data_IF_519024686596
#
_entry.id   IF_519024686596
#
_cell.length_a   1.000
_cell.length_b   1.000
_cell.length_c   1.000
_cell.angle_alpha   90.00
_cell.angle_beta   90.00
_cell.angle_gamma   90.00
#
_symmetry.space_group_name_H-M   'P 1'
#
loop_
_entity.id
_entity.type
_entity.pdbx_description
1 polymer ?
#
# COMPACT_ATOMS: atom_id res chain seq x y z
N UNK A 1 8.61 -11.31 6.84
CA UNK A 1 7.76 -12.23 6.18
C UNK A 1 6.85 -12.54 6.76
N UNK A 2 6.88 -12.97 8.34
CA UNK A 2 5.11 -13.13 8.85
C UNK A 2 4.31 -12.10 8.95
N UNK A 3 4.51 -10.54 9.16
CA UNK A 3 3.96 -9.30 9.30
C UNK A 3 2.83 -9.34 7.59
N UNK A 4 3.88 -9.42 6.64
CA UNK A 4 3.68 -9.02 5.24
C UNK A 4 2.90 -10.51 5.13
N UNK A 5 2.63 -11.67 5.58
CA UNK A 5 1.55 -13.05 5.07
C UNK A 5 0.62 -12.55 5.48
N UNK A 6 0.36 -11.91 7.01
CA UNK A 6 -0.69 -11.50 8.13
C UNK A 6 -1.28 -10.68 7.25
N UNK A 7 -0.74 -9.37 7.07
CA UNK A 7 -1.17 -8.39 6.21
C UNK A 7 -1.89 -8.62 5.29
N UNK A 8 -1.59 -9.56 4.00
CA UNK A 8 -1.90 -9.75 3.15
C UNK A 8 -3.39 -10.87 3.11
N UNK A 9 -3.56 -11.38 3.97
CA UNK A 9 -4.85 -12.30 4.35
C UNK A 9 -5.49 -11.27 5.03
N UNK A 10 -5.37 -10.57 5.98
CA UNK A 10 -6.34 -9.64 6.53
C UNK A 10 -6.69 -8.87 6.08
N UNK A 11 -5.77 -8.08 5.29
CA UNK A 11 -6.49 -6.72 4.90
C UNK A 11 -4.89 -6.63 3.36
N UNK A 12 -5.33 -6.48 2.82
CA UNK A 12 -4.72 -6.51 1.13
C UNK A 12 -4.27 -4.85 0.95
N UNK A 13 -5.59 -3.83 1.57
CA UNK A 13 -4.37 -2.46 1.32
C UNK A 13 -3.69 -1.97 2.53
N UNK A 14 -3.93 -2.72 3.73
CA UNK A 14 -2.49 -2.47 4.36
C UNK A 14 -1.45 -3.19 4.36
N UNK A 15 -1.56 -4.64 3.27
CA UNK A 15 -0.60 -4.99 3.09
C UNK A 15 0.47 -4.40 2.13
N UNK A 16 -0.40 -3.92 0.94
CA UNK A 16 -0.08 -2.91 0.10
C UNK A 16 1.23 -1.75 0.22
N UNK A 17 0.05 -0.68 1.34
CA UNK A 17 0.84 0.13 2.11
C UNK A 17 2.41 -0.27 2.80
N UNK A 18 2.09 -1.34 3.59
CA UNK A 18 3.58 -1.69 3.96
C UNK A 18 4.43 -1.60 3.07
N UNK A 19 3.83 -2.66 1.97
CA UNK A 19 5.06 -3.02 0.95
C UNK A 19 5.57 -1.86 0.29
N UNK A 20 5.21 -0.69 -0.02
CA UNK A 20 5.43 0.44 -0.11
C UNK A 20 6.49 1.21 0.49
N UNK A 21 6.13 1.03 1.75
CA UNK A 21 7.17 1.55 2.57
C UNK A 21 8.13 0.93 2.87
N UNK A 22 8.12 -0.47 2.56
CA UNK A 22 9.28 -1.14 2.87
C UNK A 22 10.48 -1.24 1.79
N UNK A 23 9.63 -0.72 0.28
CA UNK A 23 10.24 0.04 -0.81
C UNK A 23 11.27 1.31 -0.42
N UNK A 24 10.75 1.94 0.18
CA UNK A 24 11.35 3.52 0.85
C UNK A 24 12.45 3.37 2.02
N UNK A 25 12.04 2.19 2.72
CA UNK A 25 12.88 2.15 3.66
C UNK A 25 14.69 1.06 2.78
N UNK A 26 14.06 0.19 2.32
CA UNK A 26 15.09 -0.55 1.70
C UNK A 26 15.93 0.55 0.56
N UNK A 27 15.43 1.83 0.23
CA UNK A 27 16.20 2.56 -0.65
C UNK A 27 17.09 3.54 0.22
N UNK A 28 16.34 3.78 1.29
CA UNK A 28 17.32 4.85 2.57
C UNK A 28 18.29 3.86 3.11
N UNK A 29 18.30 2.44 2.96
CA UNK A 29 19.42 1.78 3.01
C UNK A 29 20.60 1.20 1.76
N UNK A 30 19.75 1.78 1.05
CA UNK A 30 20.72 1.96 -0.57
C UNK A 30 20.64 0.75 -1.25
N UNK A 31 19.28 -0.27 -0.65
CA UNK A 31 19.58 -1.22 -1.05
C UNK A 31 20.83 -2.61 -0.72
N UNK A 32 21.07 -2.16 0.17
CA UNK A 32 22.85 -2.95 0.63
C UNK A 32 21.83 -3.79 2.04
N UNK A 33 21.87 -5.00 1.92
CA UNK A 33 21.56 -6.18 2.77
C UNK A 33 22.26 -6.08 4.24
N UNK A 34 23.68 -5.65 4.25
CA UNK A 34 24.08 -5.48 5.29
C UNK A 34 24.02 -4.31 5.96
N UNK A 35 23.76 -3.37 5.76
CA UNK A 35 22.98 -2.20 6.63
C UNK A 35 21.49 -2.05 6.81
N UNK A 36 20.77 -3.38 6.43
CA UNK A 36 19.71 -3.63 6.77
C UNK A 36 19.81 -4.75 7.35
N UNK A 37 20.71 -6.13 8.14
CA UNK A 37 20.92 -6.54 9.12
C UNK A 37 20.96 -5.70 10.17
N UNK A 38 22.54 -5.03 10.24
CA UNK A 38 21.98 -4.27 11.66
C UNK A 38 21.33 -3.55 11.58
N UNK A 39 20.27 -2.58 11.00
CA UNK A 39 19.48 -1.55 11.12
C UNK A 39 17.92 -2.21 11.69
N UNK A 40 17.76 -2.97 11.00
CA UNK A 40 16.38 -3.55 11.20
C UNK A 40 16.09 -4.94 11.73
N UNK A 41 17.26 -5.77 10.86
CA UNK A 41 17.33 -7.44 11.75
C UNK A 41 17.82 -7.54 13.13
N UNK A 42 18.80 -7.22 13.54
CA UNK A 42 19.73 -7.53 14.40
C UNK A 42 19.15 -6.73 15.72
N UNK A 43 18.29 -5.84 15.77
CA UNK A 43 17.52 -4.89 16.53
C UNK A 43 15.90 -5.65 17.23
N UNK A 44 15.35 -6.42 15.91
CA UNK A 44 13.96 -7.04 15.82
C UNK A 44 14.23 -8.04 16.58
N UNK A 45 15.39 -9.30 15.98
CA UNK A 45 14.96 -10.62 15.90
C UNK A 45 15.81 -11.09 16.90
N UNK A 46 15.87 -12.44 17.87
CA UNK A 46 16.70 -12.52 18.78
C UNK A 46 17.07 -13.89 18.79
N UNK A 47 16.79 -14.54 17.85
CA UNK A 47 17.23 -16.01 17.22
C UNK A 47 17.81 -16.16 15.95
N UNK A 48 18.84 -16.71 15.97
CA UNK A 48 19.42 -17.08 14.44
C UNK A 48 18.61 -17.63 13.06
N UNK A 49 17.58 -18.34 13.60
CA UNK A 49 16.67 -18.58 12.38
C UNK A 49 15.94 -17.79 11.93
N UNK A 50 15.29 -16.66 12.94
CA UNK A 50 14.52 -15.83 12.58
C UNK A 50 14.74 -14.53 11.60
N UNK A 51 16.46 -14.16 12.66
CA UNK A 51 17.50 -13.49 11.30
C UNK A 51 17.60 -13.51 10.40
N UNK A 52 17.86 -15.03 10.04
CA UNK A 52 18.27 -15.80 8.50
C UNK A 52 16.95 -15.37 8.13
N UNK A 53 15.96 -15.31 8.35
CA UNK A 53 14.45 -15.93 7.79
C UNK A 53 14.34 -14.17 7.43
N UNK A 54 14.72 -13.44 7.76
CA UNK A 54 14.11 -12.06 7.97
C UNK A 54 15.31 -11.40 6.38
N UNK A 55 16.39 -12.03 6.59
CA UNK A 55 17.55 -11.41 5.80
C UNK A 55 17.05 -12.16 4.48
N UNK A 56 17.34 -13.22 4.31
CA UNK A 56 16.55 -14.16 3.27
C UNK A 56 15.54 -13.28 1.94
N UNK A 57 14.21 -12.72 3.11
CA UNK A 57 13.24 -12.25 2.71
C UNK A 57 13.54 -10.58 2.23
N UNK A 58 14.42 -10.13 3.17
CA UNK A 58 14.62 -8.51 2.43
C UNK A 58 15.80 -9.02 1.68
N UNK A 59 16.47 -9.58 1.46
CA UNK A 59 17.57 -9.92 0.53
C UNK A 59 16.92 -10.63 -1.15
N UNK A 60 15.60 -11.16 -1.12
CA UNK A 60 14.90 -10.85 -1.67
C UNK A 60 14.14 -9.82 -2.84
N UNK A 61 13.35 -9.61 -1.43
CA UNK A 61 13.42 -7.70 -2.16
C UNK A 61 14.24 -6.99 -2.81
N UNK A 62 15.22 -6.95 -2.22
CA UNK A 62 16.47 -5.97 -2.79
C UNK A 62 16.54 -6.28 -4.34
N UNK A 63 17.01 -7.85 -4.07
CA UNK A 63 17.21 -8.17 -5.72
C UNK A 63 15.93 -7.73 -6.60
N UNK A 64 14.94 -8.39 -6.02
CA UNK A 64 14.04 -7.70 -7.14
C UNK A 64 13.50 -6.57 -7.67
N UNK A 65 13.68 -5.48 -6.10
CA UNK A 65 13.92 -4.02 -7.08
C UNK A 65 15.29 -3.63 -7.62
N UNK A 66 16.15 -4.19 -7.78
CA UNK A 66 17.49 -4.29 -8.47
C UNK A 66 17.57 -4.93 -9.84
N UNK A 67 16.35 -5.58 -10.07
CA UNK A 67 16.10 -6.49 -11.33
C UNK A 67 15.36 -5.99 -12.25
N UNK A 68 14.41 -5.22 -11.56
CA UNK A 68 12.99 -4.21 -12.02
C UNK A 68 13.71 -3.11 -11.97
N UNK A 69 14.98 -2.67 -11.67
CA UNK A 69 15.27 -1.45 -12.37
C UNK A 69 15.03 0.30 -11.54
N UNK A 70 14.31 -0.46 -10.14
CA UNK A 70 13.23 0.40 -9.55
C UNK A 70 14.06 0.85 -8.08
N UNK A 71 15.42 1.09 -7.66
CA UNK A 71 16.16 1.19 -6.97
C UNK A 71 16.09 2.85 -6.60
N UNK A 72 15.62 3.94 -7.45
CA UNK A 72 15.55 5.22 -6.97
C UNK A 72 14.38 5.46 -6.72
N UNK A 73 13.05 4.67 -7.83
CA UNK A 73 11.83 5.37 -7.66
C UNK A 73 10.63 4.23 -8.57
N UNK A 74 9.59 4.17 -7.97
CA UNK A 74 8.36 3.59 -8.67
C UNK A 74 7.92 2.56 -7.50
N UNK A 75 7.37 1.56 -8.12
CA UNK A 75 6.93 0.55 -6.96
C UNK A 75 7.39 -0.71 -7.46
N UNK A 76 7.31 -2.31 -7.06
CA UNK A 76 7.50 -3.32 -7.38
C UNK A 76 6.16 -4.10 -8.19
N UNK A 77 6.98 -4.65 -9.44
CA UNK A 77 5.57 -5.04 -10.36
C UNK A 77 4.74 -5.79 -9.54
N UNK A 78 5.26 -6.46 -8.79
CA UNK A 78 3.81 -7.03 -7.82
C UNK A 78 2.77 -6.53 -7.23
N UNK A 79 3.79 -5.35 -6.34
CA UNK A 79 2.56 -4.12 -5.90
C UNK A 79 1.77 -3.38 -6.86
N UNK A 80 2.32 -3.44 -7.75
CA UNK A 80 1.60 -2.59 -9.70
C UNK A 80 0.31 -3.40 -9.86
N UNK A 81 0.80 -4.96 -10.37
CA UNK A 81 -0.46 -5.65 -10.05
C UNK A 81 -0.97 -6.08 -9.20
N UNK A 82 -1.32 -5.77 -7.82
CA UNK A 82 -1.99 -5.59 -7.21
C UNK A 82 -2.77 -4.55 -6.82
N UNK A 83 -2.43 -3.67 -7.50
CA UNK A 83 -3.15 -2.25 -7.58
C UNK A 83 -4.03 -2.25 -8.67
N UNK A 84 -3.86 -3.28 -9.54
CA UNK A 84 -4.49 -3.25 -10.91
C UNK A 84 -5.51 -4.25 -10.66
N UNK A 85 -5.14 -5.79 -9.99
CA UNK A 85 -6.61 -6.63 -9.26
C UNK A 85 -7.44 -5.74 -8.25
N UNK A 86 -7.17 -4.96 -7.79
CA UNK A 86 -8.02 -4.57 -6.43
C UNK A 86 -8.74 -3.07 -7.57
N UNK A 87 -8.46 -2.71 -8.74
CA UNK A 87 -8.81 -1.13 -9.43
C UNK A 87 -10.43 -2.65 -10.19
N UNK A 88 -9.68 -3.82 -10.87
CA UNK A 88 -10.91 -4.60 -11.56
C UNK A 88 -11.62 -5.29 -10.67
N UNK A 89 -11.37 -5.27 -9.32
CA UNK A 89 -12.46 -5.88 -8.25
C UNK A 89 -13.18 -4.66 -8.06
N UNK A 90 -12.94 -3.15 -7.91
CA UNK A 90 -13.71 -2.01 -7.76
C UNK A 90 -14.62 -2.05 -8.93
N UNK A 91 -13.79 -1.91 -10.19
CA UNK A 91 -14.94 -1.76 -11.33
C UNK A 91 -16.13 -2.88 -11.53
N UNK A 92 -15.54 -4.05 -11.00
CA UNK A 92 -16.32 -5.20 -11.04
C UNK A 92 -17.95 -4.98 -9.93
N UNK A 93 -17.49 -4.13 -8.65
CA UNK A 93 -18.61 -3.48 -7.96
C UNK A 93 -19.48 -2.44 -7.85
N UNK A 94 -18.62 -1.52 -8.35
CA UNK A 94 -19.55 -0.49 -8.73
C UNK A 94 -20.60 -0.89 -9.89
N UNK A 95 -20.41 -2.50 -10.49
CA UNK A 95 -21.37 -2.73 -11.90
C UNK A 95 -22.57 -3.89 -10.96
N UNK A 96 -22.26 -4.02 -10.05
CA UNK A 96 -22.97 -5.25 -9.24
C UNK A 96 -24.11 -4.21 -8.55
N UNK A 97 -25.51 -4.54 -9.09
CA UNK A 97 -26.35 -3.55 -8.68
C UNK A 97 -26.66 -4.28 -7.00
N UNK A 98 -26.15 -5.86 -6.58
CA UNK A 98 -26.37 -5.78 -5.24
C UNK A 98 -25.03 -4.96 -4.07
N UNK A 99 -24.12 -4.41 -4.56
CA UNK A 99 -23.10 -3.85 -3.85
C UNK A 99 -23.63 -2.43 -4.04
N UNK A 100 -24.64 -1.61 -3.36
CA UNK A 100 -25.52 -1.16 -3.23
C UNK A 100 -24.32 0.27 -2.13
N UNK A 101 -24.26 -0.53 -0.87
CA UNK A 101 -23.66 -0.12 -0.11
C UNK A 101 -22.21 0.53 -0.50
N UNK A 102 -21.25 -0.68 -0.96
CA UNK A 102 -20.34 -0.43 -1.37
C UNK A 102 -19.92 1.04 -2.65
N UNK A 103 -21.08 0.60 -3.39
CA UNK A 103 -21.19 1.99 -4.13
C UNK A 103 -21.51 3.31 -3.40
N UNK A 104 -22.21 3.06 -2.53
CA UNK A 104 -22.65 4.85 -1.60
C UNK A 104 -21.32 5.35 -0.96
N UNK A 105 -20.30 4.41 -0.36
CA UNK A 105 -19.61 4.85 0.36
C UNK A 105 -18.75 5.57 -0.80
N UNK A 106 -18.46 4.69 -1.98
CA UNK A 106 -17.56 5.16 -3.44
C UNK A 106 -18.13 6.54 -3.79
N UNK A 107 -18.90 7.01 -3.90
CA UNK A 107 -19.90 8.31 -4.67
C UNK A 107 -19.62 8.97 -3.82
N UNK A 108 -19.90 8.92 -2.22
CA UNK A 108 -19.47 9.79 -0.77
C UNK A 108 -17.91 10.35 -1.16
N UNK A 109 -16.99 9.62 -1.17
CA UNK A 109 -15.37 9.38 -1.28
C UNK A 109 -15.32 10.33 -2.61
N UNK A 110 -15.88 9.97 -3.86
CA UNK A 110 -15.58 10.37 -5.03
C UNK A 110 -15.13 12.01 -5.13
N UNK A 111 -15.79 13.03 -4.72
CA UNK A 111 -15.19 14.80 -4.69
C UNK A 111 -13.81 14.34 -4.42
N UNK A 112 -13.56 13.69 -3.27
CA UNK A 112 -12.58 13.73 -2.71
C UNK A 112 -11.24 13.46 -3.71
N UNK A 113 -11.25 11.94 -4.29
CA UNK A 113 -10.64 11.45 -5.30
C UNK A 113 -10.38 12.37 -6.22
N UNK A 114 -11.54 13.18 -7.17
CA UNK A 114 -11.74 14.14 -7.77
C UNK A 114 -10.81 15.23 -7.62
N UNK A 115 -10.40 15.83 -6.26
CA UNK A 115 -10.17 17.10 -5.66
C UNK A 115 -8.47 16.35 -5.60
N UNK A 116 -8.17 15.37 -5.27
CA UNK A 116 -6.57 14.85 -5.32
C UNK A 116 -6.25 14.37 -6.73
N UNK A 117 -6.66 13.94 -7.28
CA UNK A 117 -6.73 14.07 -8.84
C UNK A 117 -5.77 15.33 -9.34
N UNK A 118 -7.13 16.13 -9.13
CA UNK A 118 -6.89 17.69 -9.80
C UNK A 118 -5.54 18.32 -9.39
N UNK A 119 -4.96 18.24 -7.67
CA UNK A 119 -3.53 18.72 -6.98
C UNK A 119 -2.23 17.50 -7.91
N UNK A 120 -2.42 16.11 -8.14
CA UNK A 120 -1.65 15.72 -8.84
C UNK A 120 -0.55 15.91 -10.27
N UNK A 121 -1.84 16.03 -10.78
CA UNK A 121 -1.65 16.49 -12.11
C UNK A 121 -1.34 15.48 -13.17
N UNK A 122 -1.62 14.62 -12.93
CA UNK A 122 -1.75 12.80 -13.64
C UNK A 122 -2.84 12.50 -13.56
N UNK A 123 -3.36 12.19 -14.99
CA UNK A 123 -4.63 11.70 -15.50
C UNK A 123 -4.58 10.52 -15.23
N UNK A 124 -3.20 9.91 -15.77
CA UNK A 124 -3.09 8.39 -16.24
C UNK A 124 -2.90 7.44 -15.20
N UNK A 125 -2.96 8.26 -13.73
CA UNK A 125 -3.51 6.89 -13.10
C UNK A 125 -4.70 6.77 -12.76
N UNK A 126 -4.91 5.50 -12.31
CA UNK A 126 -6.54 5.07 -11.68
C UNK A 126 -6.70 5.50 -10.29
N UNK A 127 -8.00 5.68 -9.65
CA UNK A 127 -8.42 6.36 -8.69
C UNK A 127 -8.43 5.45 -7.52
N UNK A 128 -7.94 4.46 -7.66
CA UNK A 128 -7.52 3.35 -6.21
C UNK A 128 -6.01 3.77 -6.33
N UNK A 129 -5.23 3.99 -6.80
CA UNK A 129 -3.46 4.16 -6.96
C UNK A 129 -3.59 5.84 -6.75
N UNK A 130 -4.75 6.59 -6.72
CA UNK A 130 -4.74 8.16 -6.10
C UNK A 130 -5.63 7.62 -4.76
N UNK A 131 -5.81 6.93 -4.66
CA UNK A 131 -6.45 6.88 -3.19
C UNK A 131 -5.07 6.25 -2.11
N UNK A 132 -4.33 4.95 -2.85
CA UNK A 132 -3.38 4.77 -2.14
C UNK A 132 -2.14 5.77 -1.67
N UNK A 133 -1.83 6.47 -3.17
CA UNK A 133 -0.53 7.36 -3.03
C UNK A 133 -1.22 8.75 -2.08
N UNK A 134 -2.63 8.66 -1.65
CA UNK A 134 -3.30 10.44 -0.61
C UNK A 134 -2.79 9.66 0.84
N UNK A 135 -3.22 8.04 0.91
CA UNK A 135 -3.04 7.78 1.87
C UNK A 135 -1.81 7.20 2.66
N UNK A 136 -1.00 6.85 1.67
CA UNK A 136 0.64 6.78 1.71
C UNK A 136 1.22 8.12 2.08
N UNK A 137 0.60 9.40 1.11
CA UNK A 137 1.51 10.38 1.65
C UNK A 137 1.26 10.80 3.19
N UNK A 138 -0.23 10.69 3.12
CA UNK A 138 -0.53 11.12 5.02
C UNK A 138 -0.13 10.46 5.60
N UNK A 139 0.32 8.98 6.09
CA UNK A 139 1.21 8.33 6.78
C UNK A 139 2.82 8.57 6.90
N UNK A 140 3.32 9.43 5.60
CA UNK A 140 4.50 10.24 5.72
C UNK A 140 4.45 11.48 6.61
N UNK A 141 3.34 12.13 6.53
CA UNK A 141 3.05 13.52 7.38
C UNK A 141 2.96 13.35 8.37
N UNK A 142 2.18 12.65 8.99
CA UNK A 142 2.20 11.78 10.31
C UNK A 142 3.26 11.16 10.85
N UNK A 143 4.23 10.77 10.28
CA UNK A 143 5.88 9.93 10.96
C UNK A 143 6.67 11.53 10.80
N UNK A 144 6.24 12.61 10.01
CA UNK A 144 6.67 13.76 10.28
C UNK A 144 6.19 14.73 10.91
N UNK A 145 5.59 14.54 12.34
CA UNK A 145 4.60 15.16 12.72
C UNK A 145 3.93 16.22 12.69
N UNK A 146 4.15 16.79 10.66
CA UNK A 146 3.42 17.86 10.34
C UNK A 146 1.80 17.86 10.49
N UNK A 147 1.30 19.60 10.76
CA UNK A 147 -0.31 19.27 10.97
C UNK A 147 -0.75 19.93 9.83
N UNK A 148 -1.74 18.70 9.86
CA UNK A 148 -2.33 18.02 8.80
C UNK A 148 -3.83 18.88 9.16
N UNK A 149 -4.76 19.92 8.07
CA UNK A 149 -5.61 19.69 7.87
C UNK A 149 -7.30 19.00 8.40
N UNK A 150 -8.13 19.93 8.58
CA UNK A 150 -9.35 18.95 9.35
C UNK A 150 -9.69 18.78 7.43
N UNK A 151 -9.98 19.01 6.86
CA UNK A 151 -10.13 19.09 5.34
C UNK A 151 -9.72 17.45 4.42
N UNK A 152 -8.25 17.47 4.51
CA UNK A 152 -6.98 16.25 4.63
C UNK A 152 -7.63 15.39 5.66
N UNK A 153 -7.71 15.61 6.38
CA UNK A 153 -7.98 14.23 7.60
C UNK A 153 -9.51 13.73 7.44
N UNK A 154 -10.79 14.82 7.01
CA UNK A 154 -11.94 13.96 6.74
C UNK A 154 -11.78 13.34 5.31
N UNK A 155 -11.14 13.94 4.15
CA UNK A 155 -10.71 13.04 3.09
C UNK A 155 -9.58 11.75 3.08
N UNK A 156 -9.18 11.68 4.38
CA UNK A 156 -8.37 11.05 4.14
C UNK A 156 -9.27 9.59 5.12
N UNK A 157 -10.19 9.92 6.04
CA UNK A 157 -11.19 9.12 6.68
C UNK A 157 -12.16 8.57 5.43
N UNK A 158 -12.78 8.89 4.49
CA UNK A 158 -13.64 8.61 3.72
C UNK A 158 -13.14 7.57 2.87
N UNK A 159 -11.59 8.04 2.26
CA UNK A 159 -10.41 7.38 1.69
C UNK A 159 -10.44 5.48 2.17
N UNK A 160 -10.15 5.63 3.32
CA UNK A 160 -9.96 4.78 4.44
C UNK A 160 -11.10 3.65 4.52
N UNK A 161 -12.62 4.56 4.82
CA UNK A 161 -13.45 3.45 4.55
C UNK A 161 -13.97 2.57 3.06
N UNK A 162 -13.34 3.44 2.33
CA UNK A 162 -13.60 2.52 0.78
C UNK A 162 -12.90 1.50 0.96
N UNK A 163 -11.36 1.56 1.21
CA UNK A 163 -10.64 0.40 0.98
C UNK A 163 -10.32 -0.46 2.09
N UNK A 164 -10.91 0.15 3.29
CA UNK A 164 -11.23 -1.12 4.17
C UNK A 164 -12.41 -2.07 3.78
N UNK A 165 -13.29 -1.30 2.75
CA UNK A 165 -14.33 -2.74 2.28
C UNK A 165 -14.03 -2.99 1.50
N UNK A 166 -13.35 -2.37 0.32
CA UNK A 166 -12.82 -3.11 -0.65
C UNK A 166 -11.76 -4.40 0.13
N UNK A 167 -10.88 -4.07 0.48
CA UNK A 167 -10.11 -5.20 1.33
C UNK A 167 -10.88 -6.30 1.62
N UNK A 168 -11.59 -6.31 2.34
CA UNK A 168 -12.83 -6.91 2.85
C UNK A 168 -13.47 -8.09 1.78
N UNK A 169 -13.85 -7.27 0.45
CA UNK A 169 -14.48 -7.83 -0.73
C UNK A 169 -13.11 -9.13 -1.31
N UNK A 170 -12.54 -8.09 -1.59
CA UNK A 170 -11.08 -8.76 -1.66
C UNK A 170 -10.75 -10.06 -1.29
N UNK A 171 -10.64 -10.15 -0.20
CA UNK A 171 -10.62 -11.04 0.92
C UNK A 171 -11.70 -12.37 0.42
N UNK A 172 -13.17 -11.76 0.53
CA UNK A 172 -14.34 -12.73 0.17
C UNK A 172 -13.74 -13.36 -1.52
N UNK A 173 -13.37 -12.78 -2.38
CA UNK A 173 -13.11 -13.39 -3.66
C UNK A 173 -12.19 -14.37 -3.86
N UNK A 174 -10.59 -14.26 -2.86
CA UNK A 174 -9.88 -15.19 -2.51
C UNK A 174 -9.95 -16.45 -1.71
N UNK A 175 -11.23 -16.46 -1.00
CA UNK A 175 -11.67 -17.45 -0.14
C UNK A 175 -13.08 -18.40 -1.30
N UNK A 176 -13.06 -17.79 -1.94
CA UNK A 176 -14.07 -18.68 -3.04
C UNK A 176 -13.27 -19.35 -3.77
#
# INVERSE_FOLDING_TARGET
MLIARQKKQENIAEYLLYMWQLEDILRSYELDIDKVQQSLIDPVYHTEEEKKEARDWYEGLIMMMKSEGIQKEGHLQINKNLVIDLTDLHLRLLKDPKESAYIGIYYNTLPHIVALRAKSGNKDVSELETCFTALYGYLLLKLQKREISGETQAAIAQITGLLRLLSQKYKAVEEE
#
